data_IF_039067504892
#
_entry.id   IF_039067504892
#
_cell.length_a   1.000
_cell.length_b   1.000
_cell.length_c   1.000
_cell.angle_alpha   90.00
_cell.angle_beta   90.00
_cell.angle_gamma   90.00
#
_symmetry.space_group_name_H-M   'P 1'
#
loop_
_entity.id
_entity.type
_entity.pdbx_description
1 polymer ?
#
# COMPACT_ATOMS: atom_id res chain seq x y z
N UNK A 1 11.27 5.95 12.55
CA UNK A 1 9.98 5.87 12.89
C UNK A 1 9.26 7.51 13.65
N UNK A 2 7.85 7.29 13.23
CA UNK A 2 6.76 8.38 12.78
C UNK A 2 5.99 7.92 14.13
N UNK A 3 5.92 8.77 15.04
CA UNK A 3 4.85 8.46 16.74
C UNK A 3 5.81 7.29 17.16
N UNK A 4 5.16 7.43 18.51
CA UNK A 4 5.14 5.75 19.84
C UNK A 4 4.77 4.94 19.23
N UNK A 5 5.16 3.42 20.35
CA UNK A 5 4.76 2.73 19.62
C UNK A 5 3.01 2.23 20.25
N UNK A 6 2.77 3.70 21.33
CA UNK A 6 1.25 3.93 21.97
C UNK A 6 0.81 3.79 20.25
N UNK A 7 0.82 4.85 19.96
CA UNK A 7 0.30 5.30 18.74
C UNK A 7 -0.06 4.46 17.66
N UNK A 8 0.73 3.63 17.30
CA UNK A 8 0.40 2.71 16.15
C UNK A 8 -0.33 1.52 17.02
N UNK A 9 -0.08 0.73 18.38
CA UNK A 9 -1.11 -0.27 19.38
C UNK A 9 -3.22 0.96 19.49
N UNK A 10 -2.73 1.82 19.38
CA UNK A 10 -4.37 2.66 19.07
C UNK A 10 -4.61 2.77 18.23
N UNK A 11 -4.15 2.77 17.06
CA UNK A 11 -4.08 2.50 15.51
C UNK A 11 -5.08 1.44 14.98
N UNK A 12 -3.84 0.13 15.46
CA UNK A 12 -4.07 -0.80 14.91
C UNK A 12 -5.36 -2.07 15.86
N UNK A 13 -5.63 -0.72 16.97
CA UNK A 13 -6.69 -1.85 17.61
C UNK A 13 -8.23 -0.57 17.18
N UNK A 14 -8.12 0.41 16.58
CA UNK A 14 -9.10 1.16 16.43
C UNK A 14 -9.43 0.43 14.80
N UNK A 15 -8.37 0.15 13.96
CA UNK A 15 -8.39 -0.15 12.83
C UNK A 15 -9.46 -2.25 13.03
N UNK A 16 -8.54 -2.64 13.90
CA UNK A 16 -9.50 -3.99 14.09
C UNK A 16 -10.85 -4.13 14.73
N UNK A 17 -11.37 -3.24 15.49
CA UNK A 17 -12.73 -2.88 15.82
C UNK A 17 -13.56 -1.75 15.14
N UNK A 18 -13.10 -0.78 14.06
CA UNK A 18 -13.92 0.02 13.74
C UNK A 18 -13.19 0.37 12.02
N UNK A 19 -12.16 -0.67 11.35
CA UNK A 19 -12.03 -0.78 10.02
C UNK A 19 -11.39 0.71 9.89
N UNK A 20 -10.67 1.64 10.83
CA UNK A 20 -10.33 2.84 10.26
C UNK A 20 -8.95 3.06 10.34
N UNK A 21 -8.35 2.13 8.95
CA UNK A 21 -7.36 1.85 8.34
C UNK A 21 -6.66 2.73 7.87
N UNK A 22 -5.38 3.73 8.52
CA UNK A 22 -5.00 4.91 7.74
C UNK A 22 -6.00 5.87 8.45
N UNK A 23 -6.46 6.12 9.90
CA UNK A 23 -7.10 7.19 10.01
C UNK A 23 -7.04 7.35 11.71
N UNK A 24 -5.81 6.66 12.16
CA UNK A 24 -5.58 6.58 13.49
C UNK A 24 -4.02 7.57 13.24
N UNK A 25 -3.35 7.29 14.25
CA UNK A 25 -1.65 8.03 14.81
C UNK A 25 -2.03 9.66 14.31
N UNK A 26 -3.31 10.38 14.70
CA UNK A 26 -3.09 11.70 14.48
C UNK A 26 -1.93 12.96 15.23
N UNK A 27 -1.51 12.66 16.46
CA UNK A 27 0.00 12.94 17.28
C UNK A 27 1.05 12.90 16.22
N UNK A 28 1.07 11.49 15.99
CA UNK A 28 2.26 11.33 14.90
C UNK A 28 2.59 12.00 13.61
N UNK A 29 1.18 11.98 13.21
CA UNK A 29 0.83 12.66 11.80
C UNK A 29 1.34 14.66 12.21
N UNK A 30 0.73 15.00 12.70
CA UNK A 30 0.75 16.60 13.51
C UNK A 30 2.24 16.82 13.55
N UNK A 31 2.81 15.73 14.46
CA UNK A 31 4.15 16.03 14.57
C UNK A 31 5.08 15.97 13.05
N UNK A 32 4.79 14.92 12.24
CA UNK A 32 5.31 14.87 10.72
C UNK A 32 5.13 16.07 10.04
N UNK A 33 3.84 16.46 10.07
CA UNK A 33 4.02 17.83 8.91
C UNK A 33 4.69 18.59 9.41
N UNK A 34 4.85 19.35 11.09
CA UNK A 34 5.45 20.71 11.80
C UNK A 34 7.04 19.95 11.60
N UNK A 35 7.61 18.76 11.05
CA UNK A 35 8.95 18.26 10.76
C UNK A 35 8.55 18.78 9.20
N UNK A 36 7.73 18.95 8.27
CA UNK A 36 8.09 19.15 7.01
C UNK A 36 7.77 20.66 6.68
N UNK A 37 6.94 21.18 7.11
CA UNK A 37 7.13 22.78 7.54
C UNK A 37 8.22 23.02 7.98
N UNK A 38 8.97 22.49 8.88
CA UNK A 38 10.80 22.70 9.13
C UNK A 38 11.56 22.97 8.23
N UNK A 39 11.85 21.48 7.49
CA UNK A 39 12.42 21.06 6.11
C UNK A 39 12.41 21.82 5.31
N UNK A 40 11.18 21.91 4.73
CA UNK A 40 10.60 23.00 3.51
C UNK A 40 11.50 21.91 2.73
N UNK A 41 10.76 20.81 2.27
CA UNK A 41 11.57 19.81 0.86
C UNK A 41 11.18 20.29 -0.16
N UNK A 42 11.94 20.27 -1.27
CA UNK A 42 11.74 20.66 -2.37
C UNK A 42 10.30 19.82 -3.13
N UNK A 43 10.30 18.60 -2.78
CA UNK A 43 9.14 17.00 -3.20
C UNK A 43 9.20 16.43 -2.21
N UNK A 44 7.74 15.95 -2.17
CA UNK A 44 7.64 14.99 -1.12
C UNK A 44 7.13 13.19 -1.58
N UNK A 45 8.46 12.80 -1.44
CA UNK A 45 7.73 10.97 -1.99
C UNK A 45 7.13 10.24 -0.94
N UNK A 46 5.43 9.64 -1.23
CA UNK A 46 5.06 9.46 -0.64
C UNK A 46 5.06 7.48 -0.67
N UNK A 47 5.15 6.65 0.01
CA UNK A 47 5.11 5.26 -0.15
C UNK A 47 3.74 4.77 0.59
N UNK A 48 4.30 3.45 1.52
CA UNK A 48 3.18 2.55 1.94
C UNK A 48 2.44 3.35 3.00
N UNK A 49 1.19 4.23 3.34
CA UNK A 49 0.87 4.88 4.01
C UNK A 49 0.02 4.18 4.95
N UNK A 50 -0.32 3.15 4.52
CA UNK A 50 -1.20 1.99 5.62
C UNK A 50 0.19 1.13 6.54
N UNK A 51 0.06 1.16 7.41
CA UNK A 51 0.44 0.44 8.80
C UNK A 51 0.56 0.82 9.82
N UNK A 52 -0.31 1.30 10.17
CA UNK A 52 -1.24 2.04 11.37
C UNK A 52 -0.16 3.20 12.20
N UNK A 53 0.92 3.93 11.22
CA UNK A 53 1.56 5.22 11.51
C UNK A 53 1.07 6.79 11.22
N UNK A 54 0.34 6.65 10.41
CA UNK A 54 -0.25 7.82 9.88
C UNK A 54 -1.34 7.71 9.51
N UNK A 55 -2.03 9.53 9.66
CA UNK A 55 -3.36 9.66 9.92
C UNK A 55 -3.60 10.05 8.08
N UNK A 56 -3.82 9.80 7.26
CA UNK A 56 -4.92 10.42 5.54
C UNK A 56 -5.16 11.79 5.52
N UNK A 57 -5.91 11.22 6.48
CA UNK A 57 -6.90 12.50 6.70
C UNK A 57 -6.29 13.76 6.92
N UNK A 58 -5.19 13.78 7.91
CA UNK A 58 -4.69 15.22 8.62
C UNK A 58 -3.56 15.61 7.44
N UNK A 59 -3.03 14.37 6.90
CA UNK A 59 -1.67 14.19 5.75
C UNK A 59 -2.18 14.80 4.88
N UNK A 60 -3.36 14.52 3.70
CA UNK A 60 -3.74 14.82 2.39
C UNK A 60 -4.42 16.04 2.48
N UNK A 61 -4.82 16.88 3.49
CA UNK A 61 -5.38 17.92 3.93
C UNK A 61 -4.48 19.25 4.25
N UNK A 62 -3.21 18.71 4.57
CA UNK A 62 -1.93 19.30 4.48
C UNK A 62 -1.46 19.58 3.21
N UNK A 63 -1.25 18.15 2.68
CA UNK A 63 -0.41 18.12 0.99
C UNK A 63 -1.65 19.20 -0.05
N UNK A 64 -3.28 19.11 0.32
CA UNK A 64 -4.10 20.02 -0.54
C UNK A 64 -3.74 21.45 -0.42
N UNK A 65 -2.98 21.66 0.79
CA UNK A 65 -2.79 22.96 0.75
C UNK A 65 -1.55 23.36 0.88
N UNK A 66 -0.47 22.75 0.61
CA UNK A 66 0.70 22.97 0.03
C UNK A 66 1.36 22.93 -0.63
N UNK A 67 2.03 23.74 -1.94
CA UNK A 67 2.92 23.90 -3.04
C UNK A 67 3.77 22.95 -3.35
N UNK A 68 3.87 21.81 -2.31
CA UNK A 68 4.81 20.92 -2.53
C UNK A 68 4.60 19.78 -3.50
N UNK A 69 5.35 19.72 -4.51
CA UNK A 69 4.26 18.66 -5.69
C UNK A 69 4.86 16.93 -4.77
N UNK A 70 4.32 16.64 -5.39
CA UNK A 70 3.91 15.12 -4.33
C UNK A 70 3.97 14.16 -5.65
N UNK A 71 5.00 12.92 -5.20
CA UNK A 71 5.13 11.32 -5.90
C UNK A 71 4.87 10.87 -5.10
N UNK A 72 3.91 9.80 -5.46
CA UNK A 72 3.23 8.76 -4.56
C UNK A 72 3.36 7.65 -5.63
N UNK A 73 4.77 6.65 -4.72
CA UNK A 73 4.99 5.35 -5.34
C UNK A 73 4.15 4.16 -4.90
N UNK A 74 2.96 3.95 -5.29
CA UNK A 74 1.85 2.33 -4.51
C UNK A 74 2.98 1.52 -5.06
N UNK A 75 2.46 0.48 -4.03
CA UNK A 75 3.01 -1.48 -3.85
C UNK A 75 1.86 -2.12 -3.77
N UNK A 76 0.87 -1.68 -3.72
CA UNK A 76 -0.39 -2.69 -3.67
C UNK A 76 -1.87 -2.09 -4.28
N UNK A 77 -2.84 -2.31 -3.58
CA UNK A 77 -4.10 -1.69 -3.67
C UNK A 77 -4.74 -0.79 -3.13
N UNK A 78 -4.07 -0.95 -1.70
CA UNK A 78 -4.75 -0.13 -0.24
C UNK A 78 -5.54 1.32 -0.97
N UNK A 79 -4.47 2.19 -1.51
CA UNK A 79 -4.75 3.47 -1.93
C UNK A 79 -6.24 3.88 -2.33
N UNK A 80 -6.65 3.12 -3.53
CA UNK A 80 -8.15 2.99 -3.86
C UNK A 80 -8.85 2.20 -3.22
N UNK A 81 -8.62 1.18 -2.55
CA UNK A 81 -9.83 0.23 -2.36
C UNK A 81 -10.62 0.72 -0.87
N UNK A 82 -11.70 0.10 -0.52
CA UNK A 82 -12.10 1.04 1.07
C UNK A 82 -11.69 0.43 2.35
N UNK A 83 -10.46 -1.00 1.69
CA UNK A 83 -10.15 -1.64 2.86
C UNK A 83 -9.20 -2.93 2.81
N UNK A 84 -9.06 -3.84 1.78
CA UNK A 84 -8.05 -4.34 1.35
C UNK A 84 -7.03 -3.56 0.96
N UNK A 85 -5.50 -4.67 0.98
CA UNK A 85 -4.96 -3.99 -0.24
C UNK A 85 -4.60 -5.06 -1.20
N UNK A 86 -5.49 -5.90 -1.70
CA UNK A 86 -5.04 -7.53 -2.28
C UNK A 86 -6.72 -7.56 -2.75
N UNK A 87 -6.97 -7.40 -4.06
CA UNK A 87 -8.49 -8.18 -4.74
C UNK A 87 -8.43 -9.16 -5.76
N UNK A 88 -7.47 -9.18 -6.23
CA UNK A 88 -7.64 -10.21 -7.31
C UNK A 88 -7.69 -11.62 -6.92
N UNK A 89 -7.39 -12.10 -6.16
CA UNK A 89 -7.69 -13.83 -5.90
C UNK A 89 -9.03 -14.05 -5.50
N UNK A 90 -9.80 -13.01 -4.82
CA UNK A 90 -11.56 -12.84 -4.37
C UNK A 90 -12.20 -12.22 -5.90
N UNK A 91 -11.42 -12.10 -6.75
CA UNK A 91 -12.41 -11.43 -8.05
C UNK A 91 -13.09 -10.16 -7.88
N UNK A 92 -12.85 -9.47 -6.57
CA UNK A 92 -13.60 -8.08 -6.46
C UNK A 92 -13.16 -6.66 -7.01
N UNK A 93 -14.66 -6.63 -7.66
CA UNK A 93 -14.75 -5.30 -8.36
C UNK A 93 -14.85 -4.12 -7.95
N UNK A 94 -15.48 -4.38 -6.62
CA UNK A 94 -16.68 -3.11 -6.31
C UNK A 94 -15.64 -1.42 -6.08
N UNK A 95 -13.92 -2.03 -5.62
CA UNK A 95 -13.50 -0.76 -5.76
C UNK A 95 -13.07 0.20 -6.99
N UNK A 96 -13.59 -0.37 -8.42
CA UNK A 96 -14.18 0.27 -9.45
C UNK A 96 -15.18 1.54 -9.43
N UNK A 97 -16.43 0.87 -8.86
CA UNK A 97 -17.19 2.06 -8.66
C UNK A 97 -17.38 2.49 -6.90
N UNK A 98 -17.63 1.51 -6.11
CA UNK A 98 -17.50 1.99 -4.61
C UNK A 98 -17.47 0.85 -3.57
N UNK A 99 -16.51 0.77 -3.22
CA UNK A 99 -16.47 -0.53 -1.93
C UNK A 99 -17.48 -0.22 -0.80
N UNK A 100 -17.84 -1.46 -0.49
CA UNK A 100 -19.03 -1.95 0.17
C UNK A 100 -18.99 -3.03 0.60
N UNK A 101 -19.25 -4.04 1.98
CA UNK A 101 -19.73 -5.26 2.28
C UNK A 101 -18.01 -5.93 1.51
N UNK A 102 -17.19 -5.69 2.25
CA UNK A 102 -15.83 -5.92 2.14
C UNK A 102 -15.55 -7.60 1.80
N UNK A 103 -16.00 -8.43 1.08
CA UNK A 103 -15.26 -9.78 1.15
C UNK A 103 -13.76 -10.28 1.87
N UNK A 104 -13.28 -9.41 2.29
CA UNK A 104 -11.40 -9.69 2.60
C UNK A 104 -11.98 -8.70 4.16
N UNK A 105 -12.73 -8.44 4.74
CA UNK A 105 -12.91 -7.20 6.25
C UNK A 105 -11.97 -8.30 6.91
N UNK A 106 -12.27 -10.14 6.93
CA UNK A 106 -11.25 -10.54 8.16
C UNK A 106 -9.44 -10.51 7.75
N UNK A 107 -9.12 -10.26 6.94
CA UNK A 107 -8.08 -10.17 6.05
C UNK A 107 -7.47 -9.14 6.47
N UNK A 108 -6.19 -8.80 6.23
CA UNK A 108 -5.37 -7.50 6.53
C UNK A 108 -5.42 -6.44 5.66
N UNK A 109 -5.99 -5.08 6.00
CA UNK A 109 -6.01 -4.46 7.53
C UNK A 109 -7.36 -5.24 8.43
N UNK A 110 -7.14 -6.59 8.80
CA UNK A 110 -8.40 -7.14 9.62
C UNK A 110 -9.10 -5.80 10.36
N UNK A 111 -10.47 -6.27 10.26
CA UNK A 111 -11.31 -5.63 10.81
C UNK A 111 -12.55 -6.69 11.69
N UNK A 112 -12.71 -7.02 13.15
CA UNK A 112 -13.65 -7.78 13.23
C UNK A 112 -15.22 -7.51 13.21
N UNK A 113 -15.37 -6.26 13.77
CA UNK A 113 -16.92 -5.98 14.13
C UNK A 113 -17.68 -5.31 13.40
N UNK A 114 -16.91 -4.13 12.65
CA UNK A 114 -17.34 -2.93 11.94
C UNK A 114 -16.85 -3.34 9.92
N UNK A 115 -17.71 -3.24 9.03
CA UNK A 115 -17.38 -2.96 7.88
C UNK A 115 -17.50 -1.53 7.57
N UNK A 116 -16.46 -0.74 7.53
CA UNK A 116 -16.30 0.59 7.00
C UNK A 116 -15.81 0.88 5.94
N UNK A 117 -16.12 -0.11 5.00
CA UNK A 117 -14.86 -0.14 3.65
C UNK A 117 -16.27 0.87 2.60
N UNK A 118 -17.05 1.19 2.54
CA UNK A 118 -17.60 2.25 2.13
C UNK A 118 -17.27 3.79 2.25
N UNK A 119 -17.65 4.22 3.53
CA UNK A 119 -17.15 5.07 4.10
C UNK A 119 -15.70 5.63 4.11
N UNK A 120 -14.67 4.32 4.42
CA UNK A 120 -13.41 5.03 3.65
C UNK A 120 -13.06 4.93 2.80
N UNK A 121 -13.83 4.24 1.49
CA UNK A 121 -13.53 4.42 0.05
C UNK A 121 -13.59 5.79 -0.10
N UNK A 122 -14.90 6.64 0.00
CA UNK A 122 -15.66 7.78 -0.18
C UNK A 122 -14.75 8.63 0.84
N UNK A 123 -14.44 8.41 1.39
CA UNK A 123 -13.21 9.60 2.28
C UNK A 123 -11.62 9.30 1.92
N UNK A 124 -11.19 8.49 1.27
CA UNK A 124 -9.89 8.54 0.45
C UNK A 124 -10.41 8.73 -0.71
N UNK A 125 -11.18 8.95 -1.88
CA UNK A 125 -11.26 9.12 -2.99
C UNK A 125 -11.42 11.05 -3.01
N UNK A 126 -12.27 11.19 -1.83
CA UNK A 126 -12.33 12.93 -1.73
C UNK A 126 -10.90 13.15 -1.41
N UNK A 127 -10.03 12.86 -0.46
CA UNK A 127 -8.86 13.44 0.48
C UNK A 127 -7.79 12.97 -0.82
N UNK A 128 -7.79 12.10 -1.30
CA UNK A 128 -6.89 11.89 -2.58
C UNK A 128 -7.10 12.98 -3.94
N UNK A 129 -8.36 12.52 -4.22
CA UNK A 129 -8.13 14.16 -5.32
C UNK A 129 -8.30 15.72 -4.96
N UNK A 130 -8.30 15.80 -3.36
CA UNK A 130 -8.23 17.14 -3.20
C UNK A 130 -6.10 17.50 -3.09
N UNK A 131 -5.82 17.40 -3.63
CA UNK A 131 -4.32 17.31 -4.09
C UNK A 131 -3.94 17.81 -5.43
N UNK A 132 -3.71 19.20 -5.87
CA UNK A 132 -3.65 19.59 -7.39
C UNK A 132 -2.47 19.27 -7.58
N UNK A 133 -1.49 19.11 -7.09
CA UNK A 133 0.05 18.03 -7.76
C UNK A 133 0.52 17.41 -7.56
N UNK A 134 0.02 16.01 -8.08
CA UNK A 134 0.61 14.66 -7.79
C UNK A 134 0.51 13.59 -8.86
N UNK A 135 2.01 12.85 -8.64
CA UNK A 135 2.36 12.24 -9.96
C UNK A 135 1.96 10.40 -9.38
N UNK A 136 1.72 9.89 -9.88
CA UNK A 136 1.72 8.49 -9.21
C UNK A 136 2.62 7.72 -9.79
N UNK A 137 3.69 6.73 -9.33
CA UNK A 137 4.52 5.98 -9.68
C UNK A 137 4.04 4.23 -9.24
N UNK A 138 3.24 3.32 -10.27
CA UNK A 138 3.19 2.23 -9.79
C UNK A 138 4.41 1.03 -10.18
N UNK A 139 4.74 -0.16 -9.93
CA UNK A 139 5.63 -0.68 -9.70
C UNK A 139 5.73 -1.92 -10.76
N UNK A 140 4.27 -1.41 -11.33
CA UNK A 140 4.04 -2.84 -12.42
C UNK A 140 3.11 -2.22 -13.21
N UNK A 141 3.07 -2.85 -14.61
CA UNK A 141 1.98 -2.65 -15.64
C UNK A 141 0.46 -2.78 -15.01
N UNK A 142 0.68 -4.07 -14.08
CA UNK A 142 -0.28 -4.54 -13.52
C UNK A 142 -1.43 -3.27 -12.99
N UNK A 143 -0.44 -2.83 -11.87
CA UNK A 143 -0.80 -1.86 -10.83
C UNK A 143 -1.28 -0.50 -11.50
N UNK A 144 -0.73 -0.16 -12.44
CA UNK A 144 -0.69 0.68 -13.27
C UNK A 144 -2.08 0.85 -13.77
N UNK A 145 -2.65 0.06 -14.37
CA UNK A 145 -3.29 -0.83 -15.13
C UNK A 145 -5.09 -0.23 -13.95
N UNK A 146 -4.47 -0.96 -13.07
CA UNK A 146 -5.22 -0.87 -11.55
C UNK A 146 -5.93 0.45 -11.18
N UNK A 147 -4.90 1.55 -11.45
CA UNK A 147 -4.76 2.77 -11.09
C UNK A 147 -5.86 3.78 -11.56
N UNK A 148 -5.75 3.07 -13.37
CA UNK A 148 -6.54 3.70 -14.55
C UNK A 148 -7.86 3.48 -14.22
N UNK A 149 -7.98 2.59 -13.89
CA UNK A 149 -9.35 2.29 -13.71
C UNK A 149 -10.49 2.50 -12.19
N UNK A 150 -9.38 3.04 -10.99
CA UNK A 150 -9.90 3.47 -10.16
C UNK A 150 -10.00 5.02 -10.29
N UNK A 151 -10.65 5.48 -8.80
CA UNK A 151 -10.80 7.08 -8.50
C UNK A 151 -9.30 7.65 -8.79
N UNK A 152 -8.55 7.26 -8.90
CA UNK A 152 -6.88 8.00 -8.97
C UNK A 152 -6.68 8.59 -10.70
N UNK A 153 -7.47 8.03 -11.38
CA UNK A 153 -7.27 7.67 -13.08
C UNK A 153 -6.99 9.20 -13.90
N UNK A 154 -7.09 10.15 -12.59
CA UNK A 154 -6.96 11.87 -13.28
C UNK A 154 -5.43 12.75 -12.85
N UNK A 155 -4.69 11.40 -12.07
CA UNK A 155 -3.53 11.90 -11.70
C UNK A 155 -2.64 11.26 -13.34
N UNK A 156 -1.48 11.89 -13.20
CA UNK A 156 -0.30 11.52 -14.00
C UNK A 156 0.04 10.39 -13.36
N UNK A 157 0.30 9.36 -13.93
CA UNK A 157 1.54 8.21 -13.29
C UNK A 157 2.03 7.53 -14.68
N UNK A 158 2.79 6.92 -14.22
CA UNK A 158 4.54 5.90 -14.48
C UNK A 158 4.59 4.43 -13.77
N UNK A 159 5.07 3.86 -15.13
CA UNK A 159 5.57 2.91 -14.21
C UNK A 159 7.09 2.67 -14.19
N UNK A 160 7.49 2.58 -12.92
CA UNK A 160 8.93 2.25 -12.34
C UNK A 160 9.06 0.81 -11.58
N UNK A 161 9.61 -0.02 -12.16
CA UNK A 161 9.84 -1.11 -11.54
C UNK A 161 10.52 -1.19 -10.28
N UNK A 162 10.47 -1.78 -9.64
CA UNK A 162 11.42 -2.11 -7.30
C UNK A 162 12.76 -2.38 -8.66
N UNK A 163 13.87 -1.93 -8.25
CA UNK A 163 15.08 -2.00 -8.35
C UNK A 163 15.42 -3.17 -7.43
N UNK A 164 16.81 -3.84 -7.63
CA UNK A 164 17.82 -4.83 -7.34
C UNK A 164 18.91 -4.52 -7.57
N UNK A 165 19.98 -4.61 -6.84
CA UNK A 165 21.21 -4.76 -6.78
C UNK A 165 21.82 -5.85 -7.63
N UNK A 166 21.81 -5.40 -8.58
CA UNK A 166 22.44 -6.43 -9.52
C UNK A 166 24.04 -7.35 -9.22
N UNK A 167 24.54 -6.69 -8.06
CA UNK A 167 25.54 -7.16 -7.70
C UNK A 167 26.01 -8.88 -6.64
N UNK A 168 24.86 -8.46 -6.59
CA UNK A 168 24.09 -9.00 -5.18
C UNK A 168 23.29 -10.23 -5.78
N UNK A 169 22.16 -9.94 -6.77
CA UNK A 169 21.29 -10.63 -7.40
C UNK A 169 21.24 -11.03 -8.86
N UNK A 170 22.65 -11.86 -9.03
CA UNK A 170 23.08 -11.71 -10.35
C UNK A 170 23.12 -13.91 -10.40
N UNK A 171 23.38 -13.93 -12.25
CA UNK A 171 23.13 -15.50 -12.34
C UNK A 171 24.91 -16.12 -12.20
N UNK A 172 24.79 -16.92 -11.28
CA UNK A 172 25.86 -17.72 -10.54
C UNK A 172 25.39 -19.65 -10.19
N UNK A 173 26.91 -19.77 -10.83
CA UNK A 173 26.50 -21.46 -10.86
C UNK A 173 26.65 -22.11 -9.28
N UNK A 174 25.84 -22.11 -8.73
CA UNK A 174 26.27 -22.82 -6.84
C UNK A 174 26.58 -24.16 -6.95
N UNK A 175 27.47 -24.60 -6.91
CA UNK A 175 27.75 -25.78 -6.93
C UNK A 175 26.87 -26.53 -5.54
N UNK A 176 27.82 -25.61 -4.49
CA UNK A 176 27.16 -26.16 -3.19
C UNK A 176 25.60 -26.31 -3.10
N UNK A 177 25.17 -25.72 -3.64
CA UNK A 177 23.21 -26.21 -3.50
C UNK A 177 23.03 -26.99 -4.77
N UNK A 178 23.71 -27.03 -5.70
CA UNK A 178 23.29 -28.45 -6.58
C UNK A 178 23.89 -29.58 -6.02
N UNK A 179 24.86 -29.76 -5.17
CA UNK A 179 25.47 -30.91 -4.63
C UNK A 179 24.71 -31.00 -3.09
N UNK A 180 24.14 -30.26 -2.66
CA UNK A 180 23.74 -30.13 -0.77
C UNK A 180 21.98 -30.58 -1.25
N UNK A 181 21.33 -30.72 -2.70
CA UNK A 181 20.26 -31.00 -2.89
C UNK A 181 19.33 -31.65 -3.76
N UNK A 182 20.86 -32.48 -4.20
CA UNK A 182 20.92 -33.56 -5.52
C UNK A 182 19.98 -32.90 -7.02
N UNK A 183 20.54 -31.44 -7.03
CA UNK A 183 19.66 -31.05 -8.61
C UNK A 183 19.99 -31.25 -9.60
N UNK A 184 21.31 -32.27 -9.93
CA UNK A 184 22.19 -32.83 -11.03
C UNK A 184 20.61 -32.76 -11.90
N UNK A 185 20.61 -32.90 -12.72
CA UNK A 185 19.89 -33.07 -14.30
C UNK A 185 18.52 -32.77 -14.29
N UNK A 186 18.05 -31.95 -12.68
CA UNK A 186 16.68 -31.83 -12.25
C UNK A 186 16.29 -30.65 -12.79
N UNK A 187 14.59 -30.35 -13.55
CA UNK A 187 14.25 -29.13 -13.68
C UNK A 187 13.60 -28.60 -11.88
N UNK A 188 13.94 -27.50 -12.00
CA UNK A 188 14.07 -26.69 -10.81
C UNK A 188 12.68 -25.75 -10.95
N UNK A 189 11.78 -26.11 -10.19
CA UNK A 189 10.62 -25.26 -9.39
C UNK A 189 10.95 -24.29 -8.19
N UNK A 190 11.32 -23.05 -8.34
CA UNK A 190 12.09 -22.19 -6.86
C UNK A 190 10.70 -21.20 -6.80
N UNK A 191 9.70 -21.32 -5.77
CA UNK A 191 9.08 -20.75 -4.96
C UNK A 191 9.25 -19.86 -3.99
N UNK A 192 9.36 -18.52 -3.59
CA UNK A 192 9.73 -17.71 -2.94
C UNK A 192 8.61 -16.91 -2.17
N UNK A 193 8.56 -17.06 -1.22
CA UNK A 193 7.31 -15.95 0.13
C UNK A 193 7.71 -16.09 1.32
N UNK A 194 7.43 -14.99 2.24
CA UNK A 194 6.90 -14.77 3.54
C UNK A 194 6.40 -15.77 4.21
N UNK A 195 5.35 -15.88 3.73
CA UNK A 195 4.16 -16.79 4.02
C UNK A 195 3.60 -17.47 3.12
N UNK A 196 3.47 -18.94 3.17
CA UNK A 196 2.59 -19.04 1.63
C UNK A 196 0.90 -19.27 2.20
N UNK A 197 0.19 -19.08 1.20
CA UNK A 197 -1.25 -18.85 1.44
C UNK A 197 -2.21 -18.59 0.02
N UNK A 198 -3.51 -19.33 0.28
CA UNK A 198 -3.99 -19.01 -1.01
C UNK A 198 -3.69 -18.10 -1.88
N UNK A 199 -3.65 -16.84 -1.54
CA UNK A 199 -3.46 -15.57 -2.19
C UNK A 199 -2.01 -15.48 -2.93
N UNK A 200 -0.97 -16.62 -2.75
CA UNK A 200 0.04 -16.81 -3.14
C UNK A 200 0.41 -17.16 -4.22
N UNK A 201 -1.13 -18.38 -4.14
CA UNK A 201 -1.35 -19.52 -5.26
C UNK A 201 -0.64 -20.58 -5.15
N UNK A 202 -0.34 -21.15 -3.88
CA UNK A 202 0.72 -22.32 -3.48
C UNK A 202 -0.55 -23.73 -3.40
N UNK A 203 -1.84 -23.52 -3.96
CA UNK A 203 -2.50 -24.80 -4.17
C UNK A 203 -3.04 -24.69 -5.52
N UNK A 204 -3.09 -24.10 -6.75
CA UNK A 204 -3.18 -23.80 -8.06
C UNK A 204 -1.71 -24.20 -8.49
#
# INVERSE_FOLDING_TARGET
RIGFKLDFYLHALATRIFDKHGFGSIRATKKLIKKIDYIKPDIIHLHNLHGYYINIEILFNYLAQSAIPIVWTMHDCWAFTGHCSHFEYVKCEKWKKVCHRCPQSSSYPSSLFIDNSKKNFLSKKRLFNSVPSMTIVSVSHWLDNQIRYSFLSGFKSKVIQNGIDLEVFKPSKSRALIKNYNLHNKFIILGVASNWTDRKGFFE
#
